data_IF_972822108681
#
_entry.id   IF_972822108681
#
_cell.length_a   1.000
_cell.length_b   1.000
_cell.length_c   1.000
_cell.angle_alpha   90.00
_cell.angle_beta   90.00
_cell.angle_gamma   90.00
#
_symmetry.space_group_name_H-M   'P 1'
#
loop_
_entity.id
_entity.type
_entity.pdbx_description
1 polymer ?
#
# COMPACT_ATOMS: atom_id res chain seq x y z
N UNK A 1 -2.69 -11.81 19.33
CA UNK A 1 -1.53 -12.60 19.52
C UNK A 1 -1.16 -13.49 18.18
N UNK A 2 -1.94 -14.89 17.79
CA UNK A 2 -1.53 -15.74 17.10
C UNK A 2 -1.62 -15.26 15.62
N UNK A 3 -2.67 -14.73 15.09
CA UNK A 3 -3.03 -13.67 13.95
C UNK A 3 -1.88 -12.47 13.15
N UNK A 4 -1.24 -12.05 14.88
CA UNK A 4 -0.26 -11.19 14.64
C UNK A 4 1.44 -11.50 13.82
N UNK A 5 1.34 -13.16 14.54
CA UNK A 5 2.19 -13.77 13.78
C UNK A 5 2.59 -14.76 12.70
N UNK A 6 1.37 -15.12 12.55
CA UNK A 6 0.43 -16.10 10.89
C UNK A 6 1.09 -17.56 11.92
N UNK A 7 0.87 -17.40 13.13
CA UNK A 7 1.14 -18.75 13.54
C UNK A 7 0.01 -19.66 13.94
N UNK A 8 -0.24 -20.96 14.08
CA UNK A 8 -1.49 -21.51 14.36
C UNK A 8 -1.57 -21.83 16.18
N UNK A 9 -2.25 -21.58 17.12
CA UNK A 9 -2.20 -21.58 18.37
C UNK A 9 -1.69 -22.88 18.70
N UNK A 10 -1.25 -23.85 18.26
CA UNK A 10 -0.08 -25.20 18.97
C UNK A 10 1.33 -24.54 18.72
N UNK A 11 1.31 -23.86 17.45
CA UNK A 11 2.62 -23.47 17.05
C UNK A 11 3.09 -21.96 18.00
N UNK A 12 2.48 -21.29 18.56
CA UNK A 12 2.68 -20.29 19.10
C UNK A 12 3.13 -20.74 20.52
N UNK A 13 2.16 -21.85 21.08
CA UNK A 13 2.60 -22.61 22.20
C UNK A 13 3.78 -22.80 22.65
N UNK A 14 4.23 -23.78 21.29
CA UNK A 14 5.42 -24.30 20.98
C UNK A 14 6.61 -23.56 21.25
N UNK A 15 6.50 -22.51 20.35
CA UNK A 15 7.65 -21.49 20.53
C UNK A 15 8.02 -20.97 21.88
N UNK A 16 6.29 -20.29 22.64
CA UNK A 16 6.85 -20.13 23.72
C UNK A 16 7.56 -20.55 24.61
N UNK A 17 7.57 -21.94 24.68
CA UNK A 17 7.97 -22.79 26.14
C UNK A 17 9.35 -23.18 25.49
N UNK A 18 9.60 -23.31 24.11
CA UNK A 18 10.81 -23.51 23.65
C UNK A 18 11.69 -22.08 23.94
N UNK A 19 11.04 -21.03 24.68
CA UNK A 19 11.93 -19.64 24.63
C UNK A 19 12.43 -19.29 23.79
N UNK A 20 11.89 -19.42 22.62
CA UNK A 20 12.09 -18.91 21.22
C UNK A 20 11.55 -17.54 21.12
N UNK A 21 12.06 -16.39 20.59
CA UNK A 21 11.74 -14.83 20.54
C UNK A 21 10.67 -15.33 19.04
N UNK A 22 9.25 -14.83 19.33
CA UNK A 22 8.82 -14.80 18.16
C UNK A 22 8.78 -13.61 17.73
N UNK A 23 9.11 -13.78 16.57
CA UNK A 23 8.99 -12.38 15.74
C UNK A 23 7.89 -12.00 15.10
N UNK A 24 7.16 -11.15 15.58
CA UNK A 24 5.67 -10.28 15.32
C UNK A 24 6.29 -10.03 13.58
N UNK A 25 4.97 -10.35 12.42
CA UNK A 25 4.79 -10.27 11.75
C UNK A 25 4.17 -9.18 10.96
N UNK A 26 4.13 -7.98 12.17
CA UNK A 26 3.10 -6.64 11.51
C UNK A 26 3.97 -5.92 11.04
N UNK A 27 5.24 -5.96 10.73
CA UNK A 27 5.86 -5.15 9.38
C UNK A 27 5.41 -5.74 8.28
N UNK A 28 5.44 -7.08 8.03
CA UNK A 28 4.86 -7.41 6.75
C UNK A 28 3.49 -7.30 6.49
N UNK A 29 2.49 -7.14 7.81
CA UNK A 29 1.40 -6.27 7.49
C UNK A 29 1.34 -5.40 6.54
N UNK A 30 1.85 -4.30 7.28
CA UNK A 30 2.08 -3.30 6.85
C UNK A 30 2.16 -3.28 5.85
N UNK A 31 3.55 -3.71 5.46
CA UNK A 31 4.35 -3.18 3.93
C UNK A 31 3.04 -3.76 2.62
N UNK A 32 2.10 -5.06 2.98
CA UNK A 32 1.37 -5.61 2.55
C UNK A 32 -0.04 -4.46 1.94
N UNK A 33 -0.44 -3.65 3.35
CA UNK A 33 -1.38 -3.01 2.83
C UNK A 33 -0.98 -1.51 2.46
N UNK A 34 0.20 -1.47 2.37
CA UNK A 34 0.71 0.08 1.95
C UNK A 34 0.89 -0.51 0.31
N UNK A 35 1.22 -1.59 -0.26
CA UNK A 35 1.63 -2.24 -1.42
C UNK A 35 -0.06 -2.25 -2.18
N UNK A 36 -0.90 -2.96 -1.53
CA UNK A 36 -2.15 -2.77 -1.99
C UNK A 36 -3.04 -1.24 -2.27
N UNK A 37 -2.63 -0.38 -1.53
CA UNK A 37 -3.05 0.99 -1.34
C UNK A 37 -2.69 1.39 -2.42
N UNK A 38 -1.36 1.32 -2.65
CA UNK A 38 -0.35 2.28 -3.71
C UNK A 38 -0.55 1.53 -5.27
N UNK A 39 -1.44 0.35 -5.08
CA UNK A 39 -1.77 -0.35 -6.33
C UNK A 39 -2.88 0.12 -6.96
N UNK A 40 -3.86 0.49 -5.43
CA UNK A 40 -5.20 0.78 -5.84
C UNK A 40 -5.31 2.21 -6.37
N UNK A 41 -4.47 2.81 -6.14
CA UNK A 41 -4.14 4.23 -6.71
C UNK A 41 -3.53 4.36 -7.27
N UNK A 42 -2.80 3.34 -8.13
CA UNK A 42 -2.24 3.89 -9.52
C UNK A 42 -2.90 3.22 -10.68
N UNK A 43 -4.33 2.19 -10.70
CA UNK A 43 -5.60 1.87 -11.31
C UNK A 43 -6.16 3.01 -11.59
N UNK A 44 -6.54 3.72 -10.32
CA UNK A 44 -7.45 5.17 -10.30
C UNK A 44 -6.59 6.38 -11.32
N UNK A 45 -5.59 6.27 -10.71
CA UNK A 45 -5.35 6.96 -12.13
C UNK A 45 -4.83 7.21 -13.34
N UNK A 46 -4.61 5.39 -13.54
CA UNK A 46 -4.85 4.65 -14.57
C UNK A 46 -6.02 4.75 -15.75
N UNK A 47 -7.19 5.17 -14.62
CA UNK A 47 -8.58 5.64 -14.98
C UNK A 47 -8.83 6.38 -15.26
N UNK A 48 -8.63 7.36 -14.46
CA UNK A 48 -8.46 9.01 -15.01
C UNK A 48 -7.98 9.41 -16.05
N UNK A 49 -6.28 8.92 -16.45
CA UNK A 49 -5.52 9.79 -17.81
C UNK A 49 -5.97 8.20 -18.86
N UNK A 50 -6.89 7.64 -18.77
CA UNK A 50 -7.92 6.69 -20.21
C UNK A 50 -8.87 7.58 -20.06
N UNK A 51 -9.70 8.14 -19.11
CA UNK A 51 -11.14 9.15 -19.13
C UNK A 51 -10.63 10.29 -20.15
N UNK A 52 -9.30 10.92 -19.76
CA UNK A 52 -9.16 11.91 -20.34
C UNK A 52 -8.22 12.17 -21.86
N UNK A 53 -8.31 10.82 -22.35
CA UNK A 53 -7.82 10.30 -23.60
C UNK A 53 -8.84 10.63 -25.08
N UNK A 54 -9.99 10.97 -23.97
CA UNK A 54 -11.30 11.47 -25.04
C UNK A 54 -11.68 12.73 -25.36
N UNK A 55 -11.08 13.04 -26.70
CA UNK A 55 -11.05 14.62 -26.98
C UNK A 55 -12.37 15.07 -26.31
N UNK A 56 -13.43 14.73 -26.77
CA UNK A 56 -14.46 15.37 -25.65
C UNK A 56 -14.21 15.86 -24.37
N UNK A 57 -13.26 14.71 -23.42
CA UNK A 57 -13.58 14.98 -22.06
C UNK A 57 -11.97 15.99 -21.72
N UNK A 58 -11.41 15.89 -21.99
CA UNK A 58 -10.14 16.85 -22.28
C UNK A 58 -10.61 17.83 -21.63
N UNK A 59 -11.07 18.72 -22.07
CA UNK A 59 -11.86 20.11 -21.67
C UNK A 59 -12.32 20.37 -20.56
N UNK A 60 -13.41 18.99 -20.46
CA UNK A 60 -14.55 19.10 -19.13
C UNK A 60 -13.13 18.32 -18.28
N UNK A 61 -12.08 17.72 -18.38
CA UNK A 61 -11.40 17.38 -17.20
C UNK A 61 -10.15 18.22 -16.58
N UNK A 62 -9.90 19.37 -17.25
CA UNK A 62 -9.06 20.51 -17.50
C UNK A 62 -10.47 21.59 -16.57
N UNK A 63 -11.21 21.63 -16.17
CA UNK A 63 -12.00 22.42 -16.11
C UNK A 63 -12.45 21.70 -14.66
N UNK A 64 -12.57 20.21 -13.97
CA UNK A 64 -12.50 19.36 -13.38
C UNK A 64 -10.79 19.12 -12.49
N UNK A 65 -9.59 19.99 -12.97
CA UNK A 65 -8.17 19.98 -12.11
C UNK A 65 -8.09 18.57 -11.90
N UNK A 66 -8.46 17.61 -13.22
CA UNK A 66 -8.43 16.15 -13.40
C UNK A 66 -7.09 15.91 -13.58
N UNK A 67 -5.97 16.65 -13.87
CA UNK A 67 -4.91 16.48 -14.42
C UNK A 67 -3.93 16.84 -13.20
N UNK A 68 -4.11 17.99 -12.33
CA UNK A 68 -3.62 18.08 -10.59
C UNK A 68 -4.29 16.82 -9.99
N UNK A 69 -5.20 16.62 -10.24
CA UNK A 69 -5.71 15.49 -9.21
C UNK A 69 -4.68 13.44 -9.21
N UNK A 70 -4.38 13.72 -10.59
CA UNK A 70 -3.84 12.89 -11.11
C UNK A 70 -2.35 13.10 -10.94
N UNK A 71 -1.52 14.16 -10.88
CA UNK A 71 -0.35 14.35 -10.41
C UNK A 71 -0.14 14.55 -8.37
N UNK A 72 -1.27 14.95 -7.94
CA UNK A 72 -1.44 14.10 -6.31
C UNK A 72 -1.46 12.86 -6.29
N UNK A 73 -1.87 12.30 -6.36
CA UNK A 73 -2.22 10.64 -6.79
C UNK A 73 -0.61 10.26 -6.81
N UNK A 74 -0.26 10.52 -8.29
CA UNK A 74 1.38 9.94 -8.28
C UNK A 74 2.43 10.54 -6.76
N UNK A 75 1.74 11.99 -5.97
CA UNK A 75 2.64 12.28 -4.95
C UNK A 75 2.46 11.21 -4.13
N UNK A 76 1.44 10.70 -3.70
CA UNK A 76 0.76 10.13 -2.76
C UNK A 76 1.41 8.94 -3.17
N UNK A 77 1.70 8.11 -3.89
CA UNK A 77 2.52 6.63 -4.69
C UNK A 77 4.28 6.76 -4.34
N UNK A 78 4.41 7.74 -4.29
CA UNK A 78 5.83 8.13 -3.99
C UNK A 78 5.91 8.12 -2.62
N UNK A 79 4.80 8.58 -1.63
CA UNK A 79 5.33 8.74 -0.03
C UNK A 79 4.72 7.75 0.20
N UNK A 80 3.73 6.83 -0.11
CA UNK A 80 3.50 5.16 0.12
C UNK A 80 4.75 4.59 -0.19
N UNK A 81 5.26 4.57 -1.24
CA UNK A 81 6.50 3.69 -1.50
C UNK A 81 7.81 3.91 -1.27
N UNK A 82 8.05 5.16 -0.47
CA UNK A 82 9.05 5.62 0.15
C UNK A 82 8.79 5.13 1.80
N UNK A 83 7.60 5.51 2.54
CA UNK A 83 7.04 4.67 3.72
C UNK A 83 7.34 3.32 3.85
N UNK A 84 6.51 2.21 2.92
CA UNK A 84 7.11 1.31 3.12
C UNK A 84 8.81 0.74 2.75
N UNK A 85 9.65 1.57 2.02
CA UNK A 85 11.38 1.50 2.67
C UNK A 85 11.82 1.54 3.26
N UNK A 86 11.00 2.72 3.63
CA UNK A 86 11.00 3.11 5.53
C UNK A 86 11.25 1.39 6.76
N UNK A 87 9.96 1.18 6.28
CA UNK A 87 9.20 -0.18 6.96
C UNK A 87 10.10 -1.08 6.64
N UNK A 88 10.68 -1.36 5.39
CA UNK A 88 11.73 -2.46 4.69
C UNK A 88 13.48 -2.10 5.76
N UNK A 89 13.74 -0.93 5.86
CA UNK A 89 14.78 -1.06 5.86
C UNK A 89 15.15 -0.74 7.70
N UNK A 90 14.39 -0.81 8.82
CA UNK A 90 14.32 -0.75 10.18
C UNK A 90 14.76 -2.10 10.21
N UNK A 91 16.08 -2.48 10.70
CA UNK A 91 16.20 -3.47 11.34
C UNK A 91 17.33 -3.45 12.30
#
# INVERSE_FOLDING_TARGET
MAELCNLSVSELIRRQMAGIKIESNEQAQQFLVLAKINADLGRLGGLLKLWLSDPGKEQQGRKLEIPTLINQIKSTQGLLAQTARELATRQ
#
